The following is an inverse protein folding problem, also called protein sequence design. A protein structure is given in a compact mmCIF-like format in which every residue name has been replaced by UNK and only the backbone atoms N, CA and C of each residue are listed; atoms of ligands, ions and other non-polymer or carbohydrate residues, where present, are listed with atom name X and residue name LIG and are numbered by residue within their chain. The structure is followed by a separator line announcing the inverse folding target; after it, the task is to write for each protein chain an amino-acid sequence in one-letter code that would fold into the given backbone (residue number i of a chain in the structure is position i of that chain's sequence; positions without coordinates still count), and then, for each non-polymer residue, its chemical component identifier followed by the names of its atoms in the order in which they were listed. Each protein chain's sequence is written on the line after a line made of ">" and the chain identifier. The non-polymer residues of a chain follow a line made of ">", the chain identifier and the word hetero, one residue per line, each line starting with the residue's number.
data_IF_474463438827
#
_entry.id   IF_474463438827
#
_cell.length_a   1.000
_cell.length_b   1.000
_cell.length_c   1.000
_cell.angle_alpha   90.00
_cell.angle_beta   90.00
_cell.angle_gamma   90.00
#
_symmetry.space_group_name_H-M   'P 1'
#
loop_
_entity.id
_entity.type
_entity.pdbx_description
1 polymer ?
#
# COMPACT_ATOMS: atom_id res chain seq x y z
N UNK A 1 -1.32 -19.52 2.70
CA UNK A 1 -1.58 -17.87 2.72
C UNK A 1 -2.28 -17.45 1.58
N UNK A 2 -2.54 -16.02 1.37
CA UNK A 2 -3.43 -15.37 0.26
C UNK A 2 -2.61 -15.36 -1.14
N UNK A 3 -1.40 -15.56 -1.01
CA UNK A 3 -0.28 -15.80 -2.22
C UNK A 3 -0.39 -17.11 -1.79
N UNK A 4 -0.77 -18.06 -2.36
CA UNK A 4 -0.48 -19.51 -2.89
C UNK A 4 0.89 -19.50 -3.98
N UNK A 5 0.92 -20.94 -4.31
CA UNK A 5 2.47 -21.02 -5.26
C UNK A 5 1.63 -20.32 -6.56
N UNK A 6 2.27 -19.31 -7.40
CA UNK A 6 1.48 -18.84 -8.26
C UNK A 6 0.69 -17.74 -8.50
N UNK A 7 -0.13 -17.44 -7.62
CA UNK A 7 -0.94 -16.34 -7.51
C UNK A 7 -0.17 -15.20 -6.91
N UNK A 8 -1.04 -14.06 -7.20
CA UNK A 8 -1.00 -12.72 -6.97
C UNK A 8 -1.68 -12.29 -5.63
N UNK A 9 -0.91 -11.37 -4.73
CA UNK A 9 -1.18 -10.85 -3.74
C UNK A 9 -2.23 -9.80 -3.64
N UNK A 10 -3.23 -8.93 -3.38
CA UNK A 10 -4.31 -7.80 -3.35
C UNK A 10 -4.37 -6.85 -2.28
N UNK A 11 -4.01 -6.02 -1.86
CA UNK A 11 -4.19 -5.22 -1.12
C UNK A 11 -4.50 -3.78 -1.46
N UNK A 12 -5.66 -3.53 -0.91
CA UNK A 12 -6.41 -2.15 -0.71
C UNK A 12 -6.04 -1.60 -0.08
N UNK A 13 -5.48 -0.40 0.11
CA UNK A 13 -4.98 0.85 0.97
C UNK A 13 -6.38 2.03 1.33
N UNK A 14 -6.19 2.04 2.30
CA UNK A 14 -7.10 3.21 3.25
C UNK A 14 -6.55 4.48 3.23
N UNK A 15 -6.88 5.26 3.16
CA UNK A 15 -6.33 6.95 3.88
C UNK A 15 -6.77 7.04 5.42
N UNK A 16 -6.52 8.24 5.57
CA UNK A 16 -6.70 9.22 7.49
C UNK A 16 -6.11 7.91 7.89
N UNK A 17 -6.64 7.74 9.25
CA UNK A 17 -5.49 7.27 10.33
C UNK A 17 -4.67 6.25 10.11
N UNK A 18 -5.26 5.40 9.42
CA UNK A 18 -4.51 4.26 8.69
C UNK A 18 -2.90 4.30 8.20
N UNK A 19 -2.85 5.58 7.29
CA UNK A 19 -1.83 6.05 6.58
C UNK A 19 -0.24 6.33 7.08
N UNK A 20 -0.15 6.17 8.23
CA UNK A 20 1.14 6.07 8.86
C UNK A 20 1.42 5.09 9.95
N UNK A 21 0.23 4.04 10.48
CA UNK A 21 0.94 2.62 10.44
C UNK A 21 1.51 1.90 9.60
N UNK A 22 0.46 2.06 8.18
CA UNK A 22 0.74 0.92 7.33
C UNK A 22 2.08 1.66 6.68
N UNK A 23 2.36 2.67 6.12
CA UNK A 23 3.63 3.25 5.98
C UNK A 23 4.64 2.51 6.31
N UNK A 24 4.74 2.57 7.91
CA UNK A 24 5.75 2.12 8.99
C UNK A 24 5.91 0.66 8.38
N UNK A 25 4.57 -0.21 8.72
CA UNK A 25 4.92 -1.63 8.76
C UNK A 25 4.38 -2.46 7.56
N UNK A 26 4.05 -2.17 6.61
CA UNK A 26 3.83 -2.57 5.35
C UNK A 26 5.10 -2.48 4.96
N UNK A 27 6.34 -2.02 4.94
CA UNK A 27 7.22 -2.78 3.92
C UNK A 27 8.75 -3.55 4.79
N UNK A 28 7.86 -3.50 5.96
CA UNK A 28 8.43 -4.57 6.74
C UNK A 28 7.81 -5.93 6.22
N UNK A 29 6.41 -6.14 6.13
CA UNK A 29 5.92 -7.02 5.96
C UNK A 29 6.13 -7.75 4.40
N UNK A 30 6.13 -6.98 3.69
CA UNK A 30 6.55 -7.15 2.17
C UNK A 30 7.82 -7.45 2.31
N UNK A 31 8.60 -7.14 2.25
CA UNK A 31 10.04 -7.88 2.70
C UNK A 31 10.30 -9.20 3.61
N UNK A 32 9.73 -9.53 4.28
CA UNK A 32 9.32 -11.00 5.23
C UNK A 32 8.64 -11.78 4.45
N UNK A 33 7.98 -11.22 3.47
CA UNK A 33 7.26 -12.26 2.60
C UNK A 33 8.25 -13.13 1.28
N UNK A 34 9.31 -12.57 1.22
CA UNK A 34 10.41 -12.92 0.67
C UNK A 34 10.72 -12.03 -0.96
N UNK A 35 12.06 -11.91 -1.34
CA UNK A 35 12.52 -11.47 -2.21
C UNK A 35 11.36 -11.16 -3.78
N UNK A 36 10.33 -12.35 -3.81
CA UNK A 36 9.68 -12.05 -5.34
C UNK A 36 8.28 -11.33 -4.55
N UNK A 37 8.66 -10.59 -3.48
CA UNK A 37 7.07 -10.31 -2.95
C UNK A 37 6.42 -9.07 -3.49
N UNK A 38 7.62 -8.18 -3.61
CA UNK A 38 7.29 -7.01 -4.58
C UNK A 38 6.60 -6.79 -5.69
N UNK A 39 7.03 -8.06 -6.55
CA UNK A 39 6.81 -8.23 -8.03
C UNK A 39 5.48 -9.22 -7.70
N UNK A 40 5.31 -9.90 -6.71
CA UNK A 40 3.99 -10.70 -6.91
C UNK A 40 2.57 -10.12 -6.22
N UNK A 41 3.12 -8.53 -5.33
CA UNK A 41 1.81 -7.91 -4.81
C UNK A 41 1.41 -6.51 -5.87
N UNK A 42 0.12 -6.87 -5.79
CA UNK A 42 -1.03 -5.63 -6.46
C UNK A 42 -1.38 -4.69 -5.09
N UNK A 43 -0.70 -2.86 -4.86
CA UNK A 43 -1.18 -2.48 -3.89
C UNK A 43 -1.98 -0.94 -4.99
N UNK A 44 -3.49 -1.25 -4.07
CA UNK A 44 -4.26 0.17 -5.12
C UNK A 44 -4.87 0.56 -3.30
N UNK A 45 -5.42 1.61 -3.86
CA UNK A 45 -6.15 2.75 -3.03
C UNK A 45 -7.89 2.23 -2.84
N UNK A 46 -8.36 1.75 -1.77
CA UNK A 46 -9.56 1.93 -1.91
C UNK A 46 -10.45 2.75 -2.32
N UNK A 47 -10.56 4.02 -2.40
CA UNK A 47 -10.88 5.67 -3.06
C UNK A 47 -9.21 6.17 -3.13
N UNK A 48 -9.57 6.98 -4.06
CA UNK A 48 -8.68 8.35 -3.69
C UNK A 48 -9.80 9.81 -4.62
N UNK A 49 -9.30 10.98 -3.97
CA UNK A 49 -9.70 12.18 -4.22
C UNK A 49 -9.46 12.46 -5.25
N UNK A 50 -10.23 13.04 -6.57
CA UNK A 50 -9.84 13.36 -7.56
C UNK A 50 -8.95 14.94 -7.29
N UNK A 51 -7.60 14.99 -6.46
CA UNK A 51 -6.64 16.20 -6.37
C UNK A 51 -5.44 16.14 -6.81
N UNK A 52 -4.78 16.99 -7.10
CA UNK A 52 -3.27 16.95 -6.94
C UNK A 52 -2.37 15.99 -6.03
N UNK A 53 -1.75 15.04 -6.18
CA UNK A 53 -0.76 14.50 -5.17
C UNK A 53 -0.39 15.48 -3.88
N UNK A 54 0.12 16.79 -4.60
CA UNK A 54 0.56 17.50 -2.95
C UNK A 54 -0.41 17.89 -2.45
N UNK A 55 -1.97 17.90 -3.12
CA UNK A 55 -2.89 18.25 -1.96
C UNK A 55 -2.98 17.88 -0.79
N UNK A 56 -3.58 18.34 0.39
CA UNK A 56 -3.12 17.76 2.02
C UNK A 56 -4.31 16.57 2.03
N UNK A 57 -5.24 16.91 0.95
CA UNK A 57 -6.58 15.81 1.02
C UNK A 57 -5.83 14.34 0.11
N UNK A 58 -4.87 14.30 -0.70
CA UNK A 58 -4.95 13.30 -1.43
C UNK A 58 -4.62 12.00 -0.55
N UNK A 59 -4.91 10.58 -0.74
CA UNK A 59 -4.06 9.52 0.05
C UNK A 59 -3.02 9.23 -0.68
N UNK A 60 -2.61 9.28 -1.32
CA UNK A 60 -1.27 9.28 -2.69
C UNK A 60 -0.02 10.00 -1.74
N UNK A 61 -0.74 11.17 -1.88
CA UNK A 61 0.64 11.96 -1.18
C UNK A 61 0.83 12.28 0.30
N UNK A 62 -0.32 11.43 0.63
CA UNK A 62 -0.47 11.31 2.21
C UNK A 62 0.97 9.77 2.28
N UNK A 63 0.74 8.87 1.78
CA UNK A 63 1.45 7.56 1.91
C UNK A 63 3.22 8.46 1.10
N UNK A 64 3.31 9.29 -0.11
CA UNK A 64 4.60 9.18 -0.55
C UNK A 64 5.39 10.24 0.72
N UNK A 65 5.11 11.18 1.33
CA UNK A 65 5.75 11.65 2.66
C UNK A 65 5.95 11.19 4.11
N UNK A 66 4.89 10.18 3.95
CA UNK A 66 4.99 9.22 5.37
C UNK A 66 6.24 8.32 5.55
#
# INVERSE_FOLDING_TARGET
>A
AAAAAGGRFSLALSGGSLVGLLSRDLPAAVAAAGPAAPASWLVAFCDERLVPPEHPESTCGAYEVS
#
